data_IF_262539143504
#
_entry.id   IF_262539143504
#
_cell.length_a   1.000
_cell.length_b   1.000
_cell.length_c   1.000
_cell.angle_alpha   90.00
_cell.angle_beta   90.00
_cell.angle_gamma   90.00
#
_symmetry.space_group_name_H-M   'P 1'
#
loop_
_entity.id
_entity.type
_entity.pdbx_description
1 polymer ?
#
# COMPACT_ATOMS: atom_id res chain seq x y z
N UNK A 1 35.19 5.35 51.35
CA UNK A 1 34.69 4.58 50.12
C UNK A 1 33.13 4.48 49.27
N UNK A 2 33.11 5.19 48.25
CA UNK A 2 31.62 4.92 47.57
C UNK A 2 31.70 4.51 46.46
N UNK A 3 31.14 3.73 46.67
CA UNK A 3 30.45 2.57 45.48
C UNK A 3 29.35 3.30 44.31
N UNK A 4 30.24 3.46 43.20
CA UNK A 4 29.21 3.96 42.10
C UNK A 4 28.82 3.27 41.53
N UNK A 5 27.64 2.87 41.36
CA UNK A 5 26.64 1.80 40.54
C UNK A 5 26.98 2.26 39.38
N UNK A 6 26.82 2.03 38.46
CA UNK A 6 26.73 2.34 36.78
C UNK A 6 25.25 2.22 35.90
N UNK A 7 25.02 2.73 35.78
CA UNK A 7 23.92 2.02 34.96
C UNK A 7 24.32 1.68 33.35
N UNK A 8 24.17 0.44 32.73
CA UNK A 8 24.35 0.18 31.89
C UNK A 8 22.82 0.52 30.89
N UNK A 9 23.10 1.17 30.49
CA UNK A 9 21.93 2.13 29.42
C UNK A 9 21.73 1.09 27.99
N UNK A 10 20.81 -0.04 27.72
CA UNK A 10 20.77 -0.91 27.32
C UNK A 10 19.99 -0.11 26.04
N UNK A 11 20.63 0.26 24.83
CA UNK A 11 20.77 0.81 23.52
C UNK A 11 19.64 -0.03 22.71
N UNK A 12 18.76 -0.38 23.18
CA UNK A 12 17.58 -0.36 21.21
C UNK A 12 17.98 0.25 20.52
N UNK A 13 18.38 -0.17 19.61
CA UNK A 13 18.80 -0.37 18.06
C UNK A 13 17.24 -0.53 17.37
N UNK A 14 16.19 0.05 17.95
CA UNK A 14 15.16 -0.10 16.54
C UNK A 14 15.77 -0.33 15.36
N UNK A 15 16.00 -1.81 14.36
CA UNK A 15 16.36 -2.09 13.09
C UNK A 15 14.86 -1.29 12.21
N UNK A 16 15.43 -0.28 11.82
CA UNK A 16 14.38 0.52 10.96
C UNK A 16 15.26 -0.64 9.76
N UNK A 17 14.02 -1.36 9.08
CA UNK A 17 14.37 -2.35 8.02
C UNK A 17 14.35 -1.41 6.94
N UNK A 18 15.45 -1.79 5.65
CA UNK A 18 15.68 -1.16 4.66
C UNK A 18 14.23 -0.07 4.40
N UNK A 19 14.43 1.00 4.22
CA UNK A 19 13.60 1.90 3.45
C UNK A 19 13.20 1.48 2.36
N UNK A 20 12.30 0.69 1.92
CA UNK A 20 11.99 0.44 0.46
C UNK A 20 10.66 1.33 0.33
N UNK A 21 11.24 2.35 0.09
CA UNK A 21 10.45 3.46 -0.77
C UNK A 21 11.02 3.29 -2.01
N UNK A 22 9.63 2.73 -2.62
CA UNK A 22 9.84 2.50 -4.27
C UNK A 22 10.70 3.42 -4.90
N UNK A 23 11.88 3.36 -5.68
CA UNK A 23 12.78 4.46 -6.50
C UNK A 23 11.75 5.03 -7.79
N UNK A 24 10.89 3.95 -7.82
CA UNK A 24 9.75 4.47 -9.45
C UNK A 24 8.43 5.39 -8.83
N UNK A 25 8.17 6.34 -7.85
CA UNK A 25 7.31 7.14 -8.42
C UNK A 25 7.42 8.19 -9.64
N UNK A 26 6.85 8.39 -10.24
CA UNK A 26 6.02 8.71 -11.70
C UNK A 26 6.76 10.80 -11.47
N UNK A 27 6.89 10.80 -12.26
CA UNK A 27 7.97 12.19 -12.67
C UNK A 27 6.99 13.34 -12.87
N UNK A 28 7.03 14.23 -12.76
CA UNK A 28 6.27 15.57 -13.47
C UNK A 28 4.20 15.32 -12.73
N UNK A 29 3.31 15.66 -13.90
CA UNK A 29 2.38 15.61 -13.39
C UNK A 29 1.38 15.08 -12.51
N UNK A 30 1.76 14.17 -12.72
CA UNK A 30 1.63 12.99 -11.47
C UNK A 30 1.54 13.65 -9.88
N UNK A 31 2.43 14.29 -9.47
CA UNK A 31 2.65 15.22 -8.69
C UNK A 31 1.74 16.78 -8.07
N UNK A 32 1.11 16.81 -9.45
CA UNK A 32 -0.40 17.18 -8.86
C UNK A 32 -1.39 16.70 -8.72
N UNK A 33 -1.27 15.96 -8.25
CA UNK A 33 -2.50 14.79 -8.03
C UNK A 33 -2.19 14.51 -6.55
N UNK A 34 -1.00 14.50 -5.82
CA UNK A 34 -0.83 13.76 -4.95
C UNK A 34 0.96 14.05 -4.32
N UNK A 35 1.08 14.38 -3.29
CA UNK A 35 1.95 14.42 -2.28
C UNK A 35 2.51 13.50 -1.61
N UNK A 36 3.92 13.18 -1.51
CA UNK A 36 4.22 11.26 -0.88
C UNK A 36 5.40 12.31 0.57
N UNK A 37 4.33 12.39 1.36
CA UNK A 37 5.68 12.85 2.30
C UNK A 37 6.41 11.54 3.07
N UNK A 38 7.16 11.67 3.46
CA UNK A 38 8.02 10.39 4.46
C UNK A 38 8.08 11.04 5.61
N UNK A 39 7.94 10.49 6.83
CA UNK A 39 7.72 10.24 8.23
C UNK A 39 6.80 11.83 8.78
N UNK A 40 5.97 12.25 7.65
CA UNK A 40 4.90 13.20 8.74
C UNK A 40 3.81 12.67 9.04
N UNK A 41 3.07 13.51 10.25
CA UNK A 41 2.56 13.08 10.82
C UNK A 41 1.21 12.57 10.62
N UNK A 42 0.47 11.55 9.85
CA UNK A 42 -0.58 11.22 8.77
C UNK A 42 -1.96 11.78 9.85
N UNK A 43 -3.01 12.21 9.50
CA UNK A 43 -4.57 12.52 10.21
C UNK A 43 -5.51 10.74 10.33
N UNK A 44 -5.15 10.14 9.29
CA UNK A 44 -5.86 8.83 9.21
C UNK A 44 -5.02 8.12 8.63
N UNK A 45 -5.36 6.87 9.19
CA UNK A 45 -4.25 5.24 8.45
C UNK A 45 -4.98 4.50 8.45
N UNK A 46 -4.89 3.98 7.17
CA UNK A 46 -5.55 2.37 6.38
C UNK A 46 -4.99 1.84 6.16
N UNK A 47 -5.20 0.45 6.49
CA UNK A 47 -4.63 -0.83 5.81
C UNK A 47 -4.96 -1.39 4.82
N UNK A 48 -4.72 -1.54 3.93
CA UNK A 48 -5.07 -2.62 2.74
C UNK A 48 -4.74 -4.05 2.36
N UNK A 49 -5.33 -4.63 2.51
CA UNK A 49 -4.96 -6.47 2.18
C UNK A 49 -4.97 -6.58 0.74
N UNK A 50 -4.04 -7.49 0.60
CA UNK A 50 -4.24 -8.53 -0.27
C UNK A 50 -4.89 -9.77 0.08
N UNK A 51 -6.12 -9.89 -0.48
CA UNK A 51 -6.74 -11.42 -0.28
C UNK A 51 -6.58 -12.46 -1.28
N UNK A 52 -6.19 -13.49 -1.13
CA UNK A 52 -6.34 -15.00 -1.88
C UNK A 52 -8.10 -15.11 -2.22
N UNK A 53 -9.03 -14.74 -2.83
CA UNK A 53 -9.72 -15.12 -3.19
C UNK A 53 -10.73 -16.66 -3.49
N UNK A 54 -9.64 -17.03 -4.58
CA UNK A 54 -9.50 -18.18 -4.90
C UNK A 54 -8.14 -18.25 -5.27
N UNK A 55 -7.38 -19.54 -4.83
CA UNK A 55 -5.79 -20.15 -4.90
C UNK A 55 -5.52 -21.03 -5.08
N UNK A 56 -4.85 -22.12 -5.81
CA UNK A 56 -4.24 -23.15 -5.93
C UNK A 56 -4.63 -24.41 -4.72
N UNK A 57 -3.72 -22.98 -3.57
CA UNK A 57 -3.63 -24.05 -2.20
C UNK A 57 -4.45 -24.22 -1.51
N UNK A 58 -5.95 -23.44 -1.48
CA UNK A 58 -6.87 -22.93 -1.14
C UNK A 58 -7.96 -22.41 -1.10
N UNK A 59 -8.23 -22.71 -2.62
CA UNK A 59 -9.20 -22.33 -3.39
C UNK A 59 -10.32 -23.42 -4.11
N UNK A 60 -11.52 -23.37 -4.43
CA UNK A 60 -12.04 -24.02 -4.82
C UNK A 60 -11.61 -24.68 -6.25
N UNK A 61 -11.45 -25.68 -6.37
CA UNK A 61 -10.38 -26.04 -7.48
C UNK A 61 -11.34 -25.77 -8.99
N UNK A 62 -12.36 -25.64 -8.88
CA UNK A 62 -13.09 -25.54 -10.37
C UNK A 62 -13.39 -24.30 -10.07
N UNK A 63 -13.29 -23.14 -9.44
CA UNK A 63 -12.83 -22.22 -9.66
C UNK A 63 -11.75 -21.68 -10.09
N UNK A 64 -10.70 -22.11 -9.73
CA UNK A 64 -9.17 -21.85 -10.04
C UNK A 64 -8.66 -22.26 -11.46
N UNK A 65 -9.36 -23.62 -11.82
CA UNK A 65 -9.80 -24.26 -12.88
C UNK A 65 -10.30 -23.36 -13.98
N UNK A 66 -11.23 -22.81 -13.57
CA UNK A 66 -12.33 -22.13 -14.56
C UNK A 66 -11.47 -20.30 -14.90
N UNK A 67 -11.54 -19.92 -14.12
CA UNK A 67 -11.08 -18.29 -14.17
C UNK A 67 -9.60 -18.37 -13.50
N UNK A 68 -8.73 -18.95 -13.23
CA UNK A 68 -7.29 -18.86 -12.64
C UNK A 68 -7.49 -18.45 -11.65
N UNK A 69 -6.33 -18.28 -10.75
CA UNK A 69 -6.42 -17.57 -9.58
C UNK A 69 -6.59 -16.20 -9.41
N UNK A 70 -7.38 -15.99 -8.64
CA UNK A 70 -8.12 -14.93 -8.19
C UNK A 70 -7.62 -14.13 -6.90
N UNK A 71 -7.36 -12.85 -6.86
CA UNK A 71 -7.02 -11.86 -5.60
C UNK A 71 -7.59 -10.96 -5.24
N UNK A 72 -7.90 -10.30 -4.43
CA UNK A 72 -8.31 -8.63 -4.22
C UNK A 72 -7.67 -7.44 -3.26
N UNK A 73 -8.21 -6.95 -3.41
CA UNK A 73 -7.86 -5.54 -2.35
C UNK A 73 -9.14 -5.37 -0.89
N UNK A 74 -8.35 -5.77 0.56
CA UNK A 74 -9.35 -5.76 1.50
C UNK A 74 -9.29 -4.33 2.65
N UNK A 75 -9.79 -3.56 2.70
CA UNK A 75 -10.94 -3.09 1.90
C UNK A 75 -10.91 -2.60 0.34
N UNK A 76 -11.81 -2.97 -0.16
CA UNK A 76 -11.33 -2.22 -1.42
C UNK A 76 -12.67 -1.43 -1.88
N UNK A 77 -13.11 -0.22 -0.84
CA UNK A 77 -13.14 1.22 -0.88
C UNK A 77 -12.57 2.10 0.34
N UNK A 78 -11.61 3.49 0.25
CA UNK A 78 -11.54 4.09 1.09
C UNK A 78 -12.16 5.01 0.91
N UNK A 79 -12.57 6.17 1.92
CA UNK A 79 -12.93 7.50 1.94
C UNK A 79 -11.75 8.29 2.37
N UNK A 80 -10.99 9.23 2.14
CA UNK A 80 -10.08 9.84 2.77
C UNK A 80 -10.42 11.49 2.51
N UNK A 81 -9.88 12.29 3.28
CA UNK A 81 -10.17 13.87 3.06
C UNK A 81 -8.63 14.40 2.20
N UNK A 82 -9.53 15.22 1.28
CA UNK A 82 -8.52 16.40 0.25
C UNK A 82 -7.70 17.21 1.44
N UNK A 83 -6.47 17.72 0.76
CA UNK A 83 -5.78 18.53 1.15
C UNK A 83 -4.99 17.59 2.64
N UNK A 84 -5.22 16.95 2.76
CA UNK A 84 -5.26 15.56 4.52
C UNK A 84 -3.97 14.83 4.40
N UNK A 85 -2.95 15.25 4.57
CA UNK A 85 -1.74 13.78 4.64
C UNK A 85 -2.44 12.75 5.50
N UNK A 86 -2.56 11.43 4.66
CA UNK A 86 -3.26 9.79 4.72
C UNK A 86 -1.90 8.94 4.78
N UNK A 87 -2.03 8.07 5.76
CA UNK A 87 -1.02 6.94 5.41
C UNK A 87 -2.56 5.59 5.23
N UNK A 88 -1.68 5.26 4.03
CA UNK A 88 -2.52 4.09 3.59
C UNK A 88 -1.40 2.85 3.30
N UNK A 89 -1.05 1.99 4.37
CA UNK A 89 -0.33 0.53 4.41
C UNK A 89 -1.03 -0.47 3.52
N UNK A 90 -0.50 -0.69 2.11
CA UNK A 90 -0.70 -2.17 1.78
C UNK A 90 0.07 -2.79 1.93
N UNK A 91 -0.51 -4.26 2.73
CA UNK A 91 0.14 -5.39 2.94
C UNK A 91 0.13 -6.66 1.90
N UNK A 92 1.09 -7.09 1.65
CA UNK A 92 1.07 -8.37 0.82
C UNK A 92 0.76 -9.67 1.75
N UNK A 93 0.02 -10.39 1.90
CA UNK A 93 -0.02 -11.31 2.72
C UNK A 93 0.06 -13.17 2.06
N UNK A 94 0.62 -12.70 0.62
CA UNK A 94 0.48 -14.13 0.08
C UNK A 94 1.85 -14.42 0.22
N UNK A 95 2.46 -15.74 0.14
CA UNK A 95 4.12 -15.83 0.64
C UNK A 95 4.39 -16.06 -0.73
N UNK A 96 3.94 -16.53 -1.90
CA UNK A 96 4.76 -16.65 -2.91
C UNK A 96 4.27 -15.67 -4.57
N UNK A 97 3.39 -15.56 -3.92
CA UNK A 97 2.54 -14.09 -5.26
C UNK A 97 3.18 -12.61 -4.67
N UNK A 98 3.56 -11.86 -5.93
CA UNK A 98 3.63 -10.75 -5.87
C UNK A 98 2.72 -9.92 -6.97
N UNK A 99 2.16 -9.06 -5.87
CA UNK A 99 1.37 -7.37 -6.43
C UNK A 99 1.80 -6.64 -6.45
N UNK A 100 1.13 -5.93 -7.55
CA UNK A 100 1.15 -4.47 -7.44
C UNK A 100 0.63 -3.03 -7.21
N UNK A 101 0.45 -2.09 -7.05
CA UNK A 101 -0.24 -0.89 -7.44
C UNK A 101 0.05 -0.04 -7.82
N UNK A 102 -1.03 0.05 -8.83
CA UNK A 102 -1.56 1.22 -9.81
C UNK A 102 -2.18 2.27 -9.69
N UNK A 103 -1.88 3.32 -8.89
CA UNK A 103 -2.90 4.29 -8.64
C UNK A 103 -3.37 5.69 -9.78
N UNK A 104 -4.59 5.25 -10.35
CA UNK A 104 -5.18 5.94 -11.16
C UNK A 104 -6.26 7.42 -11.19
N UNK A 105 -5.69 8.57 -11.28
CA UNK A 105 -6.73 9.82 -11.12
C UNK A 105 -7.61 9.39 -11.91
N UNK A 106 -8.97 10.61 -11.69
CA UNK A 106 -9.91 10.95 -12.08
C UNK A 106 -9.91 10.91 -13.51
N UNK A 107 -9.13 11.67 -13.81
CA UNK A 107 -8.88 12.28 -15.42
C UNK A 107 -8.16 10.61 -16.40
N UNK A 108 -7.79 9.74 -15.52
CA UNK A 108 -7.01 8.50 -16.19
C UNK A 108 -5.34 8.47 -15.96
N UNK A 109 -5.21 9.93 -15.31
CA UNK A 109 -3.83 9.76 -15.26
C UNK A 109 -3.16 9.21 -14.40
N UNK A 110 -1.93 7.83 -14.45
CA UNK A 110 -1.66 7.12 -13.70
C UNK A 110 -0.53 8.15 -12.69
N UNK A 111 -0.80 7.85 -11.48
CA UNK A 111 -0.08 9.09 -10.54
C UNK A 111 1.04 8.42 -10.06
N UNK A 112 0.77 7.03 -9.81
CA UNK A 112 1.71 6.29 -9.02
C UNK A 112 1.79 4.44 -10.06
N UNK A 113 3.02 3.73 -9.54
CA UNK A 113 2.68 2.33 -9.63
C UNK A 113 3.91 1.78 -9.10
N UNK A 114 3.89 0.61 -8.53
CA UNK A 114 5.00 -0.11 -7.52
C UNK A 114 4.30 -1.42 -7.42
N UNK A 115 5.58 -2.43 -7.10
CA UNK A 115 5.28 -3.76 -6.69
C UNK A 115 5.12 -3.72 -5.13
N UNK A 116 4.67 -4.67 -4.76
CA UNK A 116 4.06 -5.47 -3.75
C UNK A 116 4.73 -6.64 -3.75
N UNK A 117 5.95 -6.22 -2.95
CA UNK A 117 6.93 -8.36 -3.04
C UNK A 117 5.98 -9.26 -1.90
N UNK A 118 6.10 -10.36 -1.75
CA UNK A 118 5.30 -11.02 -1.24
C UNK A 118 5.51 -10.93 0.30
N UNK A 119 4.68 -11.16 0.93
CA UNK A 119 4.78 -11.08 2.75
C UNK A 119 5.02 -9.64 3.17
N UNK A 120 4.88 -8.57 2.20
CA UNK A 120 5.46 -7.38 2.60
C UNK A 120 4.61 -6.10 3.34
N UNK A 121 4.76 -5.03 3.91
CA UNK A 121 4.26 -4.07 4.33
C UNK A 121 4.67 -2.95 3.86
N UNK A 122 3.93 -2.13 3.04
CA UNK A 122 4.55 -1.11 2.49
C UNK A 122 3.79 0.35 2.67
N UNK A 123 3.78 1.14 3.71
CA UNK A 123 3.30 2.29 4.34
C UNK A 123 3.37 3.09 3.34
N UNK A 124 2.82 3.91 2.80
CA UNK A 124 3.28 5.70 1.98
C UNK A 124 2.35 6.56 3.07
N UNK A 125 2.39 7.48 2.68
CA UNK A 125 1.79 8.91 3.52
C UNK A 125 1.47 9.82 1.92
N UNK A 126 0.07 9.87 1.86
CA UNK A 126 -0.06 10.77 0.66
C UNK A 126 -0.94 12.31 1.03
N UNK A 127 -0.81 12.81 0.21
CA UNK A 127 -2.40 14.20 0.34
C UNK A 127 -2.30 14.21 -0.90
N UNK A 128 -3.65 13.95 -1.25
CA UNK A 128 -4.52 14.17 -2.33
C UNK A 128 -4.93 15.75 -2.37
N UNK A 129 -4.43 16.16 -3.52
CA UNK A 129 -5.04 17.42 -3.73
C UNK A 129 -6.33 17.88 -4.87
N UNK A 130 -7.20 17.06 -5.74
CA UNK A 130 -8.20 17.21 -6.34
C UNK A 130 -8.95 15.93 -5.91
N UNK A 131 -10.64 16.34 -5.29
CA UNK A 131 -11.17 15.55 -5.15
C UNK A 131 -11.81 14.40 -6.45
N UNK A 132 -12.62 13.34 -5.67
CA UNK A 132 -12.54 12.35 -7.14
C UNK A 132 -12.42 11.20 -6.69
N UNK A 133 -12.88 10.01 -7.46
CA UNK A 133 -12.95 8.84 -7.05
C UNK A 133 -11.46 8.07 -7.94
N UNK A 134 -10.63 7.89 -7.11
CA UNK A 134 -9.33 7.43 -7.47
C UNK A 134 -9.42 5.72 -7.85
N UNK A 135 -8.92 5.62 -8.66
CA UNK A 135 -8.44 3.84 -8.86
C UNK A 135 -7.60 3.35 -8.42
N UNK A 136 -7.51 2.32 -8.09
CA UNK A 136 -6.10 1.47 -7.29
C UNK A 136 -6.49 -0.20 -7.93
N UNK A 137 -5.14 -0.34 -8.38
CA UNK A 137 -5.58 -1.66 -9.56
C UNK A 137 -4.36 -2.11 -9.53
N UNK A 138 -4.49 -3.66 -9.24
CA UNK A 138 -3.23 -4.69 -9.39
C UNK A 138 -2.87 -4.35 -11.09
N UNK A 139 -1.99 -4.71 -11.53
CA UNK A 139 -1.81 -4.88 -13.11
C UNK A 139 -1.83 -6.22 -13.14
N UNK A 140 -1.21 -6.58 -12.15
CA UNK A 140 -0.75 -8.17 -12.61
C UNK A 140 -1.78 -9.25 -12.36
N UNK A 141 -3.06 -8.90 -11.55
CA UNK A 141 -4.05 -9.22 -11.46
C UNK A 141 -5.59 -8.81 -12.08
N UNK A 142 -5.39 -8.23 -13.49
CA UNK A 142 -6.56 -7.58 -14.32
C UNK A 142 -7.35 -8.78 -14.63
N UNK A 143 -9.06 -8.41 -14.39
CA UNK A 143 -9.09 -7.48 -14.15
C UNK A 143 -9.89 -7.19 -12.45
N UNK A 144 -9.87 -8.58 -12.05
CA UNK A 144 -10.18 -8.60 -10.81
C UNK A 144 -9.90 -7.42 -9.26
N UNK A 145 -8.49 -7.80 -9.27
CA UNK A 145 -7.70 -7.43 -8.29
C UNK A 145 -7.58 -5.46 -8.71
N UNK A 146 -9.12 -4.57 -7.86
CA UNK A 146 -9.12 -3.41 -7.90
C UNK A 146 -9.75 -2.74 -6.75
N UNK A 147 -9.26 -1.60 -6.38
CA UNK A 147 -10.36 -0.79 -5.21
C UNK A 147 -10.67 0.67 -5.81
N UNK A 148 -11.17 1.64 -4.83
CA UNK A 148 -11.19 2.62 -4.89
C UNK A 148 -11.45 3.57 -3.84
N UNK A 149 -10.39 4.95 -4.01
CA UNK A 149 -10.05 5.80 -2.55
C UNK A 149 -11.53 7.22 -3.58
N UNK A 150 -12.16 7.01 -2.46
CA UNK A 150 -12.88 8.48 -2.64
C UNK A 150 -12.03 9.75 -1.75
N UNK A 151 -11.98 11.03 -2.53
CA UNK A 151 -11.30 12.10 -2.14
C UNK A 151 -12.14 12.81 -1.79
N UNK A 152 -12.35 13.59 -0.77
CA UNK A 152 -13.75 14.65 -0.52
C UNK A 152 -13.16 15.50 0.50
#
# INVERSE_FOLDING_TARGET
MRLAIGILGVAVLAAHGPDRTPDYLPEGDAQAYLTVERGGAPQQNFVVLTEAVAVKETGPKVTVKKFGEMYAFSPAFLAVPVEKPVEISFWNLQPDDEHDILIVAPDQTVLMHWSLPPLSKTPFTYTFHKPGIYSVICALHRPEMNAQILVQ
#
